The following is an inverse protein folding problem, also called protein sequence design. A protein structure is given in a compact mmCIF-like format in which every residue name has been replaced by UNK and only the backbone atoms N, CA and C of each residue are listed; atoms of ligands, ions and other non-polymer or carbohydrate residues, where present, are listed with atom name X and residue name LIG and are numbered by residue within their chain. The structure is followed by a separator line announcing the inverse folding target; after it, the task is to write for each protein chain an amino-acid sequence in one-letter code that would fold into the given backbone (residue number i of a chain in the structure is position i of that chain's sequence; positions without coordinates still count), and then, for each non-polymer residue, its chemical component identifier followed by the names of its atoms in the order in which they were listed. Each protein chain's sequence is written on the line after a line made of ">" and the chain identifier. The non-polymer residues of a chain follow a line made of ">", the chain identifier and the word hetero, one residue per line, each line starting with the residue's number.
data_IF_974573702368
#
_entry.id   IF_974573702368
#
_cell.length_a   1.000
_cell.length_b   1.000
_cell.length_c   1.000
_cell.angle_alpha   90.00
_cell.angle_beta   90.00
_cell.angle_gamma   90.00
#
_symmetry.space_group_name_H-M   'P 1'
#
loop_
_entity.id
_entity.type
_entity.pdbx_description
1 polymer ?
#
# COMPACT_ATOMS: atom_id res chain seq x y z
N UNK A 1 7.82 0.80 -17.27
CA UNK A 1 9.63 0.34 -16.80
C UNK A 1 10.22 1.18 -16.73
N UNK A 2 10.59 2.52 -17.39
CA UNK A 2 11.64 3.31 -17.56
C UNK A 2 11.29 4.24 -15.84
N UNK A 3 10.24 4.38 -15.58
CA UNK A 3 9.66 5.27 -14.64
C UNK A 3 10.45 4.76 -12.88
N UNK A 4 10.39 3.68 -13.13
CA UNK A 4 10.70 2.76 -11.54
C UNK A 4 12.34 2.70 -11.59
N UNK A 5 12.99 2.64 -12.97
CA UNK A 5 14.51 2.27 -12.93
C UNK A 5 15.18 4.08 -12.29
N UNK A 6 14.41 4.99 -13.22
CA UNK A 6 15.08 6.35 -12.47
C UNK A 6 14.46 6.62 -11.29
N UNK A 7 13.53 6.18 -10.62
CA UNK A 7 13.41 6.49 -9.28
C UNK A 7 14.47 5.47 -8.66
N UNK A 8 14.85 4.74 -8.75
CA UNK A 8 15.73 3.83 -8.22
C UNK A 8 17.33 4.20 -8.39
N UNK A 9 17.81 4.63 -9.55
CA UNK A 9 18.45 5.21 -10.11
C UNK A 9 18.85 6.65 -9.04
N UNK A 10 18.33 7.09 -8.53
CA UNK A 10 18.69 8.27 -7.66
C UNK A 10 19.19 8.00 -6.30
N UNK A 11 18.78 6.87 -6.28
CA UNK A 11 18.72 6.52 -4.53
C UNK A 11 21.07 7.02 -4.12
N UNK A 12 20.58 7.55 -2.68
CA UNK A 12 21.73 7.52 -2.14
C UNK A 12 21.84 6.49 -1.24
N UNK A 13 23.37 6.60 -0.56
CA UNK A 13 23.58 5.55 1.02
C UNK A 13 22.44 5.81 2.10
N UNK A 14 21.89 7.25 1.97
CA UNK A 14 21.21 7.69 3.18
C UNK A 14 19.80 6.78 3.28
N UNK A 15 19.65 6.58 1.83
CA UNK A 15 18.03 6.41 1.65
C UNK A 15 17.84 4.97 2.30
N UNK A 16 16.22 5.24 2.73
CA UNK A 16 15.72 3.67 4.02
C UNK A 16 14.47 3.64 3.06
N UNK A 17 15.05 2.40 2.08
CA UNK A 17 13.48 1.99 1.62
C UNK A 17 12.56 0.99 2.61
N UNK A 18 11.21 1.58 2.28
CA UNK A 18 10.07 0.43 2.36
C UNK A 18 9.66 -0.07 1.46
N UNK A 19 9.05 -1.17 1.14
CA UNK A 19 8.86 -1.98 0.25
C UNK A 19 7.39 -2.44 0.67
N UNK A 20 6.06 -1.46 -0.60
CA UNK A 20 4.91 -2.64 0.14
C UNK A 20 4.50 -3.24 -0.60
N UNK A 21 3.79 -4.47 -0.82
CA UNK A 21 2.56 -4.72 -1.81
C UNK A 21 1.28 -4.99 -1.32
N UNK A 22 1.01 -4.98 -2.36
CA UNK A 22 -0.78 -4.72 -2.10
C UNK A 22 -1.76 -5.60 -3.16
N UNK A 23 -2.49 -6.83 -2.75
CA UNK A 23 -4.00 -7.18 -3.60
C UNK A 23 -5.02 -7.02 -3.31
N UNK A 24 -6.24 -7.42 -4.33
CA UNK A 24 -7.63 -7.36 -3.97
C UNK A 24 -7.63 -8.53 -4.83
N UNK A 25 -8.40 -9.57 -3.79
CA UNK A 25 -8.90 -11.15 -4.07
C UNK A 25 -10.52 -10.53 -4.50
N UNK A 26 -11.37 -11.03 -5.43
CA UNK A 26 -12.76 -10.84 -5.48
C UNK A 26 -13.04 -12.12 -5.67
N UNK A 27 -14.34 -12.73 -4.57
CA UNK A 27 -14.66 -13.93 -5.16
C UNK A 27 -15.93 -13.75 -5.90
N UNK A 28 -15.93 -14.93 -6.56
CA UNK A 28 -16.68 -15.15 -8.45
C UNK A 28 -17.94 -15.29 -7.43
N UNK A 29 -18.22 -16.12 -6.72
CA UNK A 29 -19.18 -16.71 -6.57
C UNK A 29 -20.70 -16.40 -6.15
N UNK A 30 -20.50 -15.00 -5.87
CA UNK A 30 -21.52 -14.17 -5.15
C UNK A 30 -22.04 -12.85 -4.91
N UNK A 31 -23.02 -11.98 -5.31
CA UNK A 31 -22.79 -10.25 -5.07
C UNK A 31 -22.61 -9.75 -4.12
N UNK A 32 -22.87 -10.89 -2.68
CA UNK A 32 -23.53 -10.51 -1.32
C UNK A 32 -21.68 -10.45 -0.50
N UNK A 33 -20.81 -11.33 -1.82
CA UNK A 33 -19.54 -11.48 -0.84
C UNK A 33 -18.61 -10.39 -0.62
N UNK A 34 -17.66 -9.60 0.68
CA UNK A 34 -16.40 -8.56 -0.19
C UNK A 34 -15.56 -9.10 -0.89
N UNK A 35 -14.84 -8.29 -1.47
CA UNK A 35 -13.44 -8.25 -2.05
C UNK A 35 -12.74 -8.45 -0.54
N UNK A 36 -11.51 -9.06 -0.64
CA UNK A 36 -10.62 -8.64 0.13
C UNK A 36 -9.52 -8.28 -0.24
N UNK A 37 -8.74 -7.14 0.36
CA UNK A 37 -7.72 -6.45 0.44
C UNK A 37 -6.59 -6.79 1.78
N UNK A 38 -5.59 -6.92 0.96
CA UNK A 38 -3.95 -7.69 1.59
C UNK A 38 -3.42 -6.22 1.49
N UNK A 39 -2.42 -5.99 2.17
CA UNK A 39 -1.51 -4.79 1.99
C UNK A 39 -0.32 -5.36 2.91
N UNK A 40 0.60 -5.63 2.56
CA UNK A 40 2.32 -5.89 3.36
C UNK A 40 2.90 -4.53 3.12
N UNK A 41 4.02 -4.49 4.10
CA UNK A 41 5.06 -3.85 3.99
C UNK A 41 6.44 -4.36 4.65
N UNK A 42 7.13 -4.15 4.19
CA UNK A 42 9.07 -4.69 4.90
C UNK A 42 9.17 -3.98 6.52
N UNK A 43 9.76 -4.53 6.94
CA UNK A 43 9.17 -3.88 8.84
C UNK A 43 11.14 -3.95 8.78
N UNK A 44 11.96 -4.20 8.20
CA UNK A 44 13.36 -4.74 8.91
C UNK A 44 14.37 -4.26 7.81
N UNK A 45 15.24 -3.79 7.87
CA UNK A 45 15.94 -2.63 7.13
C UNK A 45 16.74 -3.48 5.74
N UNK A 46 17.01 -4.88 5.95
CA UNK A 46 17.06 -6.03 4.91
C UNK A 46 16.31 -6.53 3.64
N UNK A 47 14.67 -5.47 4.48
CA UNK A 47 13.69 -6.02 3.50
C UNK A 47 13.40 -7.44 3.64
N UNK A 48 13.52 -8.56 4.21
CA UNK A 48 13.48 -9.67 5.02
C UNK A 48 12.40 -10.29 5.64
N UNK A 49 11.85 -9.47 6.39
CA UNK A 49 10.47 -9.22 7.08
C UNK A 49 9.75 -8.41 6.65
N UNK A 50 8.37 -8.96 7.01
CA UNK A 50 7.18 -8.62 5.99
C UNK A 50 6.03 -8.59 7.18
N UNK A 51 5.26 -7.44 7.57
CA UNK A 51 4.06 -7.37 7.87
C UNK A 51 2.83 -7.38 7.36
N UNK A 52 1.22 -7.85 7.51
CA UNK A 52 0.20 -8.13 6.58
C UNK A 52 -0.37 -7.09 7.26
N UNK A 53 -1.82 -6.18 6.91
CA UNK A 53 -3.02 -5.69 7.06
C UNK A 53 -3.95 -6.64 6.07
N UNK A 54 -5.14 -6.98 6.54
CA UNK A 54 -6.11 -7.66 5.51
C UNK A 54 -7.59 -6.76 6.17
N UNK A 55 -8.54 -6.70 5.10
CA UNK A 55 -9.37 -6.03 5.38
C UNK A 55 -10.58 -6.19 4.52
N UNK A 56 -11.63 -6.93 5.00
CA UNK A 56 -12.88 -6.70 3.76
C UNK A 56 -13.48 -5.64 3.47
N UNK A 57 -14.06 -5.18 2.49
CA UNK A 57 -14.37 -4.46 1.33
C UNK A 57 -15.75 -4.36 0.86
N UNK A 58 -16.81 -3.83 0.96
CA UNK A 58 -17.86 -4.40 0.34
C UNK A 58 -17.93 -2.81 -0.49
N UNK A 59 -18.40 -3.33 -1.74
CA UNK A 59 -19.13 -2.44 -2.74
C UNK A 59 -19.80 -1.67 -2.72
N UNK A 60 -20.14 -1.01 -3.00
CA UNK A 60 -21.51 0.44 -2.58
C UNK A 60 -22.38 0.18 -3.90
N UNK A 61 -23.71 0.23 -3.55
CA UNK A 61 -24.91 0.14 -4.04
C UNK A 61 -24.88 -0.94 -5.87
N UNK A 62 -24.86 -2.00 -5.07
CA UNK A 62 -25.23 -2.55 -7.23
C UNK A 62 -24.04 -2.86 -7.80
N UNK A 63 -22.86 -3.08 -7.46
CA UNK A 63 -21.05 -3.13 -7.74
C UNK A 63 -20.76 -4.61 -7.02
N UNK A 64 -20.36 -5.44 -8.09
CA UNK A 64 -20.11 -6.93 -7.81
C UNK A 64 -18.88 -6.62 -6.94
N UNK A 65 -17.60 -5.89 -7.37
CA UNK A 65 -16.25 -5.97 -6.80
C UNK A 65 -16.15 -4.45 -6.55
N UNK A 66 -14.62 -4.05 -5.69
CA UNK A 66 -14.26 -3.14 -5.36
C UNK A 66 -12.83 -3.36 -5.59
N UNK A 67 -11.97 -2.74 -6.33
CA UNK A 67 -10.56 -2.63 -6.78
C UNK A 67 -9.85 -1.71 -5.70
N UNK A 68 -10.03 -0.42 -5.37
CA UNK A 68 -9.44 0.46 -4.48
C UNK A 68 -9.90 -0.20 -3.61
N UNK A 69 -8.43 -0.17 -2.58
CA UNK A 69 -8.11 -0.62 -1.53
C UNK A 69 -8.87 0.41 -0.32
N UNK A 70 -9.89 0.51 -0.05
CA UNK A 70 -10.25 1.89 0.94
C UNK A 70 -9.46 1.97 1.83
N UNK A 71 -9.36 0.92 2.59
CA UNK A 71 -8.67 1.18 4.30
C UNK A 71 -6.97 1.81 4.39
N UNK A 72 -6.27 1.78 3.13
CA UNK A 72 -5.10 1.90 2.58
C UNK A 72 -4.43 2.78 3.32
N UNK A 73 -4.77 4.09 3.71
CA UNK A 73 -4.84 5.11 4.42
C UNK A 73 -3.91 4.51 6.37
N UNK A 74 -5.56 3.37 6.61
CA UNK A 74 -4.91 2.83 8.17
C UNK A 74 -3.91 1.85 7.86
N UNK A 75 -4.01 1.27 7.12
CA UNK A 75 -3.29 -0.27 6.98
C UNK A 75 -1.70 0.38 6.55
N UNK A 76 -1.44 1.41 5.69
CA UNK A 76 -0.22 2.02 5.51
C UNK A 76 0.25 2.63 6.72
N UNK A 77 -0.24 3.38 7.45
CA UNK A 77 -0.23 4.04 8.70
C UNK A 77 0.11 2.93 9.68
N UNK A 78 0.02 2.19 9.79
CA UNK A 78 0.09 0.68 10.83
C UNK A 78 1.77 0.36 10.47
N UNK A 79 1.34 -0.16 9.29
CA UNK A 79 3.23 -0.91 8.34
C UNK A 79 4.10 0.26 8.99
N UNK A 80 3.41 1.64 8.04
CA UNK A 80 4.39 2.70 8.84
C UNK A 80 5.10 2.87 10.27
N UNK A 81 4.30 2.42 11.31
CA UNK A 81 4.86 2.74 12.62
C UNK A 81 5.28 1.47 12.81
N UNK A 82 4.94 0.38 12.63
CA UNK A 82 5.58 -0.61 12.84
C UNK A 82 7.36 -0.69 12.38
N UNK A 83 7.42 -0.02 11.07
CA UNK A 83 8.38 0.12 10.36
C UNK A 83 9.78 0.97 11.26
N UNK A 84 9.15 2.06 12.01
CA UNK A 84 9.44 3.24 12.57
C UNK A 84 9.92 2.58 14.24
N UNK A 85 9.16 1.89 14.66
CA UNK A 85 9.65 0.92 16.00
C UNK A 85 10.86 0.31 15.52
N UNK A 86 10.72 -0.32 14.98
CA UNK A 86 11.80 -1.65 14.07
C UNK A 86 13.20 -0.92 14.19
N UNK A 87 13.06 0.18 13.26
CA UNK A 87 13.96 0.91 12.76
C UNK A 87 14.91 1.92 13.43
N UNK A 88 13.86 2.16 13.80
CA UNK A 88 14.61 4.05 14.95
C UNK A 88 13.81 4.78 14.23
N UNK A 89 13.94 4.69 12.92
CA UNK A 89 13.40 6.24 11.81
C UNK A 89 12.21 5.44 10.81
N UNK A 90 11.53 6.49 10.34
CA UNK A 90 10.87 6.34 8.93
C UNK A 90 11.40 5.72 7.80
N UNK A 91 10.88 5.31 6.67
CA UNK A 91 11.57 5.11 5.13
C UNK A 91 11.30 6.54 4.72
N UNK A 92 12.10 6.97 4.16
CA UNK A 92 12.23 8.27 3.32
C UNK A 92 11.72 7.82 1.87
N UNK A 93 11.69 6.65 1.65
CA UNK A 93 11.48 6.18 0.17
C UNK A 93 10.62 4.86 0.08
N UNK A 94 9.37 4.74 -0.48
CA UNK A 94 8.48 3.78 -0.06
C UNK A 94 8.63 3.40 -1.92
N UNK A 95 8.52 1.82 -2.34
CA UNK A 95 8.39 1.30 -3.49
C UNK A 95 7.31 0.70 -3.17
N UNK A 96 6.19 0.84 -4.00
CA UNK A 96 4.43 0.12 -3.41
C UNK A 96 4.44 -1.16 -5.09
N UNK A 97 4.30 -1.86 -4.99
CA UNK A 97 4.09 -3.02 -6.28
C UNK A 97 2.42 -3.51 -5.90
N UNK A 98 1.80 -3.06 -6.69
CA UNK A 98 -0.05 -2.92 -6.38
C UNK A 98 0.18 -4.25 -7.75
N UNK A 99 -0.45 -5.61 -7.32
CA UNK A 99 -1.22 -6.16 -8.28
C UNK A 99 -2.32 -6.42 -9.09
N UNK A 100 -2.98 -6.87 -9.81
CA UNK A 100 -4.57 -7.09 -10.28
C UNK A 100 -5.39 -6.13 -10.44
N UNK A 101 -4.61 -5.04 -10.50
CA UNK A 101 -5.10 -3.50 -11.53
C UNK A 101 -5.53 -3.53 -13.02
N UNK A 102 -6.42 -3.45 -13.41
CA UNK A 102 -7.41 -3.75 -15.06
C UNK A 102 -6.96 -1.81 -15.69
N UNK A 103 -6.37 -2.03 -16.69
CA UNK A 103 -6.23 -0.80 -17.22
C UNK A 103 -7.60 0.09 -17.11
N UNK A 104 -8.68 -0.31 -17.02
CA UNK A 104 -9.97 0.82 -17.08
C UNK A 104 -10.03 1.09 -15.31
N UNK A 105 -9.27 0.50 -14.60
CA UNK A 105 -9.42 1.09 -13.13
C UNK A 105 -7.83 1.66 -12.85
N UNK A 106 -6.81 1.35 -13.89
CA UNK A 106 -5.34 1.78 -13.30
C UNK A 106 -5.93 3.60 -12.56
N UNK A 107 -6.34 4.29 -13.45
CA UNK A 107 -5.94 5.96 -12.95
C UNK A 107 -6.93 6.22 -11.68
N UNK A 108 -8.15 5.41 -11.71
CA UNK A 108 -8.78 5.72 -10.56
C UNK A 108 -8.29 4.80 -9.14
N UNK A 109 -7.38 4.05 -9.55
CA UNK A 109 -6.64 3.16 -8.28
C UNK A 109 -5.18 3.88 -7.87
N UNK A 110 -4.85 4.83 -8.90
CA UNK A 110 -3.74 5.91 -8.56
C UNK A 110 -3.65 6.71 -8.09
N UNK A 111 -5.02 7.58 -8.34
CA UNK A 111 -5.23 8.93 -7.29
C UNK A 111 -6.05 8.54 -6.20
N UNK A 112 -6.73 7.60 -6.15
CA UNK A 112 -6.85 7.52 -4.29
C UNK A 112 -5.90 6.69 -3.71
N UNK A 113 -5.64 5.71 -4.12
CA UNK A 113 -4.21 4.83 -3.39
C UNK A 113 -3.15 6.00 -3.16
N UNK A 114 -2.56 6.04 -4.16
CA UNK A 114 -1.35 7.60 -3.90
C UNK A 114 -1.93 8.63 -3.16
N UNK A 115 -2.93 9.44 -3.17
CA UNK A 115 -3.44 10.03 -2.09
C UNK A 115 -3.43 9.28 -0.80
N UNK A 116 -3.94 8.48 -0.59
CA UNK A 116 -3.87 7.28 0.84
C UNK A 116 -2.78 7.16 1.02
N UNK A 117 -1.66 6.91 0.74
CA UNK A 117 -0.42 6.39 0.72
C UNK A 117 0.71 8.20 1.58
N UNK A 118 0.55 8.98 0.34
CA UNK A 118 0.71 10.42 0.72
C UNK A 118 0.57 10.51 1.78
N UNK A 119 -0.89 10.98 2.18
CA UNK A 119 -1.66 11.16 3.22
C UNK A 119 -1.36 10.21 4.75
N UNK A 120 -0.76 9.36 4.29
CA UNK A 120 -0.20 8.24 5.83
C UNK A 120 1.28 8.49 6.12
N UNK A 121 1.77 9.55 4.79
CA UNK A 121 3.18 9.90 5.10
C UNK A 121 2.64 11.26 5.32
N UNK A 122 2.34 11.76 5.19
CA UNK A 122 2.00 13.23 6.09
C UNK A 122 1.56 13.39 7.26
N UNK A 123 0.88 12.39 7.68
CA UNK A 123 -0.19 12.41 8.60
C UNK A 123 1.00 12.72 9.98
N UNK A 124 0.44 12.87 11.40
CA UNK A 124 1.15 13.38 12.58
C UNK A 124 1.84 12.36 13.01
N UNK A 125 2.53 11.16 12.45
CA UNK A 125 3.34 9.89 12.58
C UNK A 125 5.21 10.46 12.50
N UNK A 126 5.00 11.70 11.94
CA UNK A 126 6.74 12.66 11.69
C UNK A 126 6.35 13.23 12.68
N UNK A 127 5.81 13.60 13.77
CA UNK A 127 5.78 14.71 14.34
C UNK A 127 5.99 13.96 16.05
N UNK A 128 6.96 13.35 16.42
CA UNK A 128 7.54 13.77 17.70
C UNK A 128 9.08 14.13 17.94
#
# INVERSE_FOLDING_TARGET
>A
MVSLARALTSSTKDDVFMFFGADVTHTTCSRDKPSIAAVIGSIDSTSTQYASRVGEQYPAHGRISLEIIKDLYQMATDLLKLFAQKNGCFPNKIVFYRDGVDDGHFQKVLDNELRALHNACKGKIYKN
#
